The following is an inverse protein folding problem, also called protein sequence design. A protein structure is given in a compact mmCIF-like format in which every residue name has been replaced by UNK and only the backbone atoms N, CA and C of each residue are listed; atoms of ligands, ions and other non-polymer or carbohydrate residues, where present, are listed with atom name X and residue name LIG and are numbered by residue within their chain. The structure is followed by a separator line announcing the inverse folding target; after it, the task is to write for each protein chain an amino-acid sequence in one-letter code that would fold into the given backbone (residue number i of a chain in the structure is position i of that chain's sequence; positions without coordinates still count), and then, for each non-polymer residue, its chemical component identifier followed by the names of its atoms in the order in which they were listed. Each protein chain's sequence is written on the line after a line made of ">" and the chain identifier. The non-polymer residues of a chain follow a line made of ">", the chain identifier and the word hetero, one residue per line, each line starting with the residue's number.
data_IF_712736471051
#
_entry.id   IF_712736471051
#
_cell.length_a   1.000
_cell.length_b   1.000
_cell.length_c   1.000
_cell.angle_alpha   90.00
_cell.angle_beta   90.00
_cell.angle_gamma   90.00
#
_symmetry.space_group_name_H-M   'P 1'
#
loop_
_entity.id
_entity.type
_entity.pdbx_description
1 polymer ?
#
# COMPACT_ATOMS: atom_id res chain seq x y z
N UNK A 1 13.25 -3.51 21.33
CA UNK A 1 11.99 -3.40 21.32
C UNK A 1 11.60 -3.74 20.35
N UNK A 2 11.50 -3.37 18.72
CA UNK A 2 10.44 -4.15 17.69
C UNK A 2 11.61 -5.88 17.37
N UNK A 3 13.00 -6.19 17.98
CA UNK A 3 13.33 -7.03 17.83
C UNK A 3 12.76 -8.02 19.50
N UNK A 4 12.08 -7.79 20.33
CA UNK A 4 11.76 -8.70 21.35
C UNK A 4 10.23 -8.96 21.00
N UNK A 5 9.45 -8.30 19.97
CA UNK A 5 8.41 -8.64 19.23
C UNK A 5 8.56 -10.03 18.10
N UNK A 6 9.61 -10.38 18.02
CA UNK A 6 10.62 -11.28 16.93
C UNK A 6 10.03 -12.57 17.94
N UNK A 7 10.96 -12.29 18.53
CA UNK A 7 11.30 -13.68 20.01
C UNK A 7 10.46 -14.06 20.49
N UNK A 8 9.20 -12.96 21.44
CA UNK A 8 9.16 -12.92 22.56
C UNK A 8 7.31 -13.15 22.42
N UNK A 9 6.56 -12.82 21.13
CA UNK A 9 5.00 -12.82 21.58
C UNK A 9 4.61 -14.49 22.37
N UNK A 10 3.97 -14.53 22.90
CA UNK A 10 3.81 -15.28 23.72
C UNK A 10 2.35 -15.86 23.12
N UNK A 11 1.71 -17.31 23.27
CA UNK A 11 0.92 -17.65 22.85
C UNK A 11 0.70 -18.25 21.51
N UNK A 12 1.96 -18.03 20.57
CA UNK A 12 1.52 -18.44 19.07
C UNK A 12 1.80 -19.94 18.54
N UNK A 13 1.13 -20.33 17.57
CA UNK A 13 1.37 -22.29 17.72
C UNK A 13 2.40 -21.51 16.62
N UNK A 14 3.32 -20.86 15.94
CA UNK A 14 4.26 -21.39 15.57
C UNK A 14 4.86 -19.71 15.17
N UNK A 15 6.26 -19.74 15.25
CA UNK A 15 6.91 -18.16 15.11
C UNK A 15 5.99 -17.82 13.43
N UNK A 16 5.73 -16.40 13.76
CA UNK A 16 4.80 -16.06 12.39
C UNK A 16 5.07 -14.71 12.33
N UNK A 17 6.06 -13.78 12.86
CA UNK A 17 6.44 -12.21 12.83
C UNK A 17 8.11 -11.81 12.71
N UNK A 18 8.56 -11.44 11.73
CA UNK A 18 9.86 -11.15 11.42
C UNK A 18 9.75 -9.60 11.35
N UNK A 19 10.91 -9.21 12.36
CA UNK A 19 11.22 -7.72 12.52
C UNK A 19 12.37 -7.30 11.48
N UNK A 20 12.59 -6.61 10.30
CA UNK A 20 14.12 -6.42 9.41
C UNK A 20 14.48 -5.08 9.65
N UNK A 21 15.44 -4.84 10.20
CA UNK A 21 16.14 -3.49 10.48
C UNK A 21 16.47 -3.10 8.99
N UNK A 22 15.56 -2.07 8.58
CA UNK A 22 16.03 -1.67 7.10
C UNK A 22 16.82 -0.49 7.20
N UNK A 23 16.90 0.51 7.85
CA UNK A 23 17.63 1.38 8.03
C UNK A 23 19.03 0.81 8.59
N UNK A 24 19.08 -0.28 9.29
CA UNK A 24 20.71 -0.54 9.85
C UNK A 24 21.71 -1.25 8.60
N UNK A 25 20.64 -2.23 7.60
CA UNK A 25 20.98 -2.91 6.27
C UNK A 25 21.67 -1.86 5.64
N UNK A 26 20.78 -1.09 5.29
CA UNK A 26 21.16 0.49 4.27
C UNK A 26 22.03 1.63 4.54
N UNK A 27 22.84 1.48 5.75
CA UNK A 27 23.84 2.41 6.72
C UNK A 27 24.83 1.53 6.23
N UNK A 28 24.88 0.60 6.03
CA UNK A 28 26.13 -0.13 5.75
C UNK A 28 27.07 0.11 4.95
N UNK A 29 28.07 0.60 5.03
CA UNK A 29 29.33 0.72 3.85
C UNK A 29 29.69 -0.09 3.06
N UNK A 30 29.20 -0.52 2.48
CA UNK A 30 28.86 -1.85 1.41
C UNK A 30 28.49 -1.33 -0.03
N UNK A 31 28.44 -2.41 -1.51
CA UNK A 31 27.95 -2.21 -1.87
C UNK A 31 26.49 -2.04 -2.28
N UNK A 32 25.83 -1.59 -2.90
CA UNK A 32 24.06 -1.38 -2.79
C UNK A 32 23.76 -2.93 -2.91
N UNK A 33 24.04 -3.66 -4.58
CA UNK A 33 23.49 -4.84 -4.69
C UNK A 33 23.49 -6.03 -3.59
N UNK A 34 24.77 -6.24 -2.21
CA UNK A 34 24.78 -6.41 -0.91
C UNK A 34 24.06 -6.26 -0.09
N UNK A 35 23.55 -4.58 -0.07
CA UNK A 35 22.60 -4.22 1.19
C UNK A 35 21.08 -5.27 0.56
N UNK A 36 20.86 -4.76 -0.68
CA UNK A 36 19.43 -5.36 -1.32
C UNK A 36 19.31 -6.95 -1.11
N UNK A 37 21.01 -7.54 -1.00
CA UNK A 37 20.84 -9.30 -0.80
C UNK A 37 20.93 -9.53 0.80
N UNK A 38 21.56 -8.61 1.56
CA UNK A 38 21.14 -8.60 2.68
C UNK A 38 19.95 -8.44 3.43
N UNK A 39 19.16 -7.45 2.73
CA UNK A 39 18.03 -7.02 3.20
C UNK A 39 16.93 -8.19 2.58
N UNK A 40 16.91 -8.38 1.62
CA UNK A 40 16.09 -9.83 0.89
C UNK A 40 16.13 -11.19 2.05
N UNK A 41 17.55 -11.18 2.49
CA UNK A 41 17.62 -12.73 2.99
C UNK A 41 17.37 -12.36 4.08
N UNK A 42 17.74 -11.58 5.01
CA UNK A 42 16.94 -10.86 6.82
C UNK A 42 15.62 -10.69 6.40
N UNK A 43 14.51 -10.18 5.30
CA UNK A 43 13.32 -10.48 5.21
C UNK A 43 12.62 -11.88 4.93
N UNK A 44 13.22 -12.99 4.32
CA UNK A 44 12.92 -14.09 3.94
C UNK A 44 13.56 -15.74 4.72
N UNK A 45 13.72 -14.72 5.65
CA UNK A 45 14.85 -16.54 5.94
C UNK A 45 13.86 -17.44 6.77
N UNK A 46 12.68 -16.44 7.47
CA UNK A 46 11.94 -17.11 8.34
C UNK A 46 10.67 -18.03 7.26
N UNK A 47 10.50 -17.14 6.21
CA UNK A 47 9.54 -17.81 5.17
C UNK A 47 9.54 -19.46 5.04
N UNK A 48 10.54 -20.42 5.05
CA UNK A 48 10.45 -21.56 4.77
C UNK A 48 9.58 -22.32 5.89
N UNK A 49 10.27 -21.91 7.19
CA UNK A 49 9.84 -22.62 8.59
C UNK A 49 8.65 -21.99 8.70
N UNK A 50 8.25 -20.88 8.65
CA UNK A 50 6.80 -20.67 8.78
C UNK A 50 5.66 -21.19 7.82
N UNK A 51 5.96 -21.51 6.07
CA UNK A 51 5.53 -22.01 5.18
C UNK A 51 4.91 -23.50 5.88
N UNK A 52 6.06 -24.00 5.97
CA UNK A 52 6.03 -25.66 7.05
C UNK A 52 4.96 -25.34 7.79
N UNK A 53 5.06 -24.83 9.18
CA UNK A 53 4.18 -24.89 10.15
C UNK A 53 2.90 -24.88 9.75
N UNK A 54 2.50 -23.70 8.77
CA UNK A 54 1.39 -24.03 7.95
C UNK A 54 0.98 -24.77 7.80
N UNK A 55 1.59 -25.98 6.71
CA UNK A 55 1.40 -27.01 6.20
C UNK A 55 1.00 -27.90 7.54
N UNK A 56 2.15 -28.70 8.53
CA UNK A 56 1.94 -29.39 9.35
C UNK A 56 0.74 -28.77 10.19
N UNK A 57 0.21 -27.58 10.78
CA UNK A 57 -0.86 -26.86 11.28
C UNK A 57 -2.48 -26.86 10.42
N UNK A 58 -2.09 -27.47 9.30
CA UNK A 58 -3.18 -27.79 8.58
C UNK A 58 -4.66 -26.55 8.41
N UNK A 59 -3.61 -25.00 8.08
CA UNK A 59 -3.67 -23.76 7.64
C UNK A 59 -3.79 -23.60 6.31
N UNK A 60 -3.40 -24.16 5.54
CA UNK A 60 -2.67 -23.66 4.45
C UNK A 60 -4.24 -24.36 3.97
N UNK A 61 -5.22 -23.31 3.06
CA UNK A 61 -6.23 -23.95 2.44
C UNK A 61 -7.63 -23.93 3.03
N UNK A 62 -7.67 -23.65 4.63
CA UNK A 62 -8.74 -23.92 5.46
C UNK A 62 -9.22 -22.71 5.43
N UNK A 63 -10.66 -21.91 5.45
CA UNK A 63 -10.82 -20.98 6.15
C UNK A 63 -11.35 -21.10 7.47
N UNK A 64 -10.72 -20.10 8.58
CA UNK A 64 -11.52 -19.89 9.63
C UNK A 64 -12.35 -18.69 9.27
N UNK A 65 -12.92 -18.78 10.59
CA UNK A 65 -14.02 -17.73 10.92
C UNK A 65 -13.49 -16.79 11.26
N UNK A 66 -12.42 -15.62 10.28
CA UNK A 66 -12.50 -14.30 10.86
C UNK A 66 -13.27 -13.36 11.23
N UNK A 67 -13.52 -12.30 11.45
CA UNK A 67 -14.46 -11.30 11.62
C UNK A 67 -14.00 -10.50 10.00
N UNK A 68 -14.48 -10.51 8.83
CA UNK A 68 -14.33 -9.17 8.26
C UNK A 68 -14.10 -7.96 8.48
N UNK A 69 -13.07 -7.19 7.60
CA UNK A 69 -12.20 -6.50 7.70
C UNK A 69 -12.80 -5.62 6.54
N UNK A 70 -13.09 -4.73 6.78
CA UNK A 70 -13.65 -3.56 5.55
C UNK A 70 -12.34 -2.73 5.35
N UNK A 71 -11.44 -2.53 3.98
CA UNK A 71 -10.79 -1.35 4.15
C UNK A 71 -11.22 -0.25 3.65
N UNK A 72 -10.88 1.00 4.61
CA UNK A 72 -11.43 2.24 4.29
C UNK A 72 -10.31 2.71 2.43
N UNK A 73 -11.35 3.24 2.19
CA UNK A 73 -10.66 4.27 0.69
C UNK A 73 -9.87 4.81 1.07
N UNK A 74 -8.61 4.72 0.61
CA UNK A 74 -7.85 5.95 0.37
C UNK A 74 -8.25 7.35 0.37
N UNK A 75 -8.14 8.25 1.00
CA UNK A 75 -8.42 9.72 1.56
C UNK A 75 -7.78 10.04 -0.22
N UNK A 76 -8.82 10.44 -0.48
CA UNK A 76 -8.49 11.56 -1.53
C UNK A 76 -9.33 12.64 -1.67
N UNK A 77 -7.59 13.42 -1.82
CA UNK A 77 -7.98 15.05 -1.38
C UNK A 77 -8.83 15.61 -2.31
N UNK A 78 -10.33 15.40 -2.38
CA UNK A 78 -10.88 16.14 -3.19
C UNK A 78 -10.72 17.92 -3.03
N UNK A 79 -10.27 18.29 -4.27
CA UNK A 79 -9.63 19.88 -4.64
C UNK A 79 -11.43 20.56 -4.74
N UNK A 80 -12.20 20.11 -4.67
CA UNK A 80 -13.80 21.18 -5.22
C UNK A 80 -14.49 20.91 -3.90
N UNK A 81 -14.01 20.94 -2.57
CA UNK A 81 -14.79 21.41 -1.55
C UNK A 81 -13.85 22.78 -0.72
N UNK A 82 -14.01 23.47 -1.60
CA UNK A 82 -13.90 25.10 -0.96
C UNK A 82 -14.75 25.55 -0.51
N UNK A 83 -15.83 24.91 -0.48
CA UNK A 83 -17.51 26.15 -0.11
C UNK A 83 -18.16 25.38 1.23
N UNK A 84 -18.28 24.29 1.00
CA UNK A 84 -18.32 23.87 2.44
C UNK A 84 -18.48 23.43 3.50
N UNK A 85 -18.42 24.16 4.67
CA UNK A 85 -18.03 23.84 6.04
C UNK A 85 -18.12 22.60 6.36
N UNK A 86 -17.17 21.90 7.02
CA UNK A 86 -17.44 20.33 7.38
C UNK A 86 -18.38 20.34 8.98
N UNK A 87 -19.56 20.07 8.72
CA UNK A 87 -20.27 19.47 9.72
C UNK A 87 -19.80 18.16 9.93
N UNK A 88 -18.91 18.44 11.06
CA UNK A 88 -18.37 17.09 12.09
C UNK A 88 -19.37 16.68 12.86
N UNK A 89 -20.06 15.75 12.45
CA UNK A 89 -21.43 14.77 13.31
C UNK A 89 -20.03 14.00 13.95
N UNK A 90 -19.58 14.72 15.52
CA UNK A 90 -18.76 13.92 15.95
C UNK A 90 -20.12 12.55 16.67
N UNK A 91 -19.31 11.54 16.41
CA UNK A 91 -19.75 10.61 17.28
C UNK A 91 -18.83 10.30 18.16
N UNK A 92 -19.21 10.42 19.14
CA UNK A 92 -18.23 10.37 20.81
C UNK A 92 -17.92 8.76 21.09
N UNK A 93 -16.95 8.21 21.35
CA UNK A 93 -16.80 7.65 22.52
C UNK A 93 -15.31 7.31 22.81
N UNK A 94 -15.11 7.29 23.88
CA UNK A 94 -13.59 7.44 24.49
C UNK A 94 -12.93 8.78 25.31
N UNK A 95 -13.18 9.02 26.39
CA UNK A 95 -12.50 10.20 27.05
C UNK A 95 -10.99 9.18 27.58
N UNK A 96 -10.16 9.35 27.27
CA UNK A 96 -9.28 9.85 28.40
C UNK A 96 -7.67 10.44 27.81
N UNK A 97 -7.25 11.65 28.23
CA UNK A 97 -6.29 11.89 28.97
C UNK A 97 -4.76 12.11 28.16
N UNK A 98 -4.28 13.17 28.78
CA UNK A 98 -2.74 13.78 28.58
C UNK A 98 -2.23 14.00 27.33
N UNK A 99 -2.08 15.15 26.81
CA UNK A 99 -1.60 15.65 26.18
C UNK A 99 0.08 16.03 25.68
N UNK A 100 0.87 16.23 24.29
CA UNK A 100 2.39 16.47 23.92
C UNK A 100 2.11 17.07 22.86
N UNK A 101 2.40 18.65 22.66
CA UNK A 101 2.56 19.29 21.34
C UNK A 101 3.90 18.59 20.93
N UNK A 102 3.29 18.19 19.41
CA UNK A 102 4.08 18.53 18.51
C UNK A 102 4.14 18.85 17.25
N UNK A 103 4.99 20.49 16.91
CA UNK A 103 5.06 20.62 15.78
C UNK A 103 4.86 19.96 14.18
N UNK A 104 4.41 20.45 13.60
CA UNK A 104 3.70 20.04 12.45
C UNK A 104 5.01 20.57 11.42
N UNK A 105 5.76 20.37 11.08
CA UNK A 105 6.77 20.22 9.93
C UNK A 105 6.10 19.95 8.40
N UNK A 106 5.89 20.74 7.76
CA UNK A 106 4.67 20.73 6.39
C UNK A 106 5.86 19.92 5.51
N UNK A 107 6.07 19.02 5.28
CA UNK A 107 7.52 18.69 3.92
C UNK A 107 6.03 19.11 2.77
N UNK A 108 6.50 19.63 1.38
CA UNK A 108 5.89 19.61 0.25
C UNK A 108 6.16 18.46 -0.37
N UNK A 109 5.51 17.56 -0.82
CA UNK A 109 6.07 16.48 -2.20
C UNK A 109 5.66 17.26 -2.99
N UNK A 110 6.79 17.52 -3.72
CA UNK A 110 6.99 18.07 -5.73
C UNK A 110 6.97 17.02 -6.00
N UNK A 111 5.32 16.60 -6.62
CA UNK A 111 5.63 15.18 -7.65
C UNK A 111 5.45 15.91 -9.00
N UNK A 112 6.37 15.69 -9.30
CA UNK A 112 6.96 16.40 -10.91
C UNK A 112 5.66 16.01 -11.45
N UNK A 113 5.08 17.20 -12.60
CA UNK A 113 4.44 16.96 -13.84
C UNK A 113 4.40 15.63 -14.73
N UNK A 114 5.78 15.28 -14.96
CA UNK A 114 5.95 13.95 -15.38
C UNK A 114 5.05 12.69 -14.62
N UNK A 115 4.98 12.39 -13.43
CA UNK A 115 4.38 11.46 -12.96
C UNK A 115 2.94 11.30 -12.81
N UNK A 116 2.27 13.07 -13.42
CA UNK A 116 0.58 12.74 -13.55
C UNK A 116 0.30 12.43 -15.14
N UNK A 117 1.29 12.37 -16.01
CA UNK A 117 1.31 12.11 -17.47
C UNK A 117 1.43 10.77 -17.59
N UNK A 118 1.88 10.15 -16.90
CA UNK A 118 2.13 8.61 -17.19
C UNK A 118 1.05 7.77 -16.83
N UNK A 119 1.41 6.20 -17.68
CA UNK A 119 0.18 5.21 -17.57
C UNK A 119 0.39 4.59 -16.12
N UNK A 120 -0.77 4.62 -15.69
CA UNK A 120 -1.15 4.12 -14.11
C UNK A 120 -0.84 2.69 -14.31
N UNK A 121 -1.00 1.82 -15.43
CA UNK A 121 -0.02 0.14 -15.65
C UNK A 121 0.85 0.13 -15.73
N UNK A 122 1.55 0.54 -16.91
CA UNK A 122 2.71 0.39 -16.85
C UNK A 122 3.78 1.15 -17.00
N UNK A 123 3.41 2.25 -15.97
CA UNK A 123 4.59 3.53 -15.69
C UNK A 123 5.63 3.58 -16.45
N UNK A 124 5.82 3.69 -17.46
CA UNK A 124 6.68 3.88 -18.39
C UNK A 124 6.16 4.95 -19.78
N UNK A 125 4.90 4.46 -20.55
CA UNK A 125 4.18 5.51 -21.05
C UNK A 125 3.57 6.24 -20.58
N UNK A 126 3.78 7.40 -22.17
CA UNK A 126 2.46 8.79 -21.38
C UNK A 126 0.90 7.81 -21.88
N UNK A 127 0.35 8.91 -21.10
CA UNK A 127 -1.20 8.42 -21.58
C UNK A 127 -1.62 9.23 -22.53
N UNK A 128 -2.43 8.32 -23.77
CA UNK A 128 -2.14 8.72 -24.89
C UNK A 128 -4.19 7.60 -25.39
N UNK A 129 -5.10 7.14 -24.01
CA UNK A 129 -5.69 6.65 -24.63
C UNK A 129 -6.78 6.98 -23.13
N UNK A 130 -7.96 7.84 -23.66
CA UNK A 130 -9.22 7.95 -22.62
C UNK A 130 -10.62 7.14 -22.83
N UNK A 131 -10.94 6.57 -21.74
CA UNK A 131 -12.36 5.70 -21.67
C UNK A 131 -13.63 6.86 -21.53
N UNK A 132 -14.74 6.17 -21.90
CA UNK A 132 -15.72 6.71 -21.59
C UNK A 132 -16.49 7.62 -19.78
N UNK A 133 -15.28 6.75 -18.94
CA UNK A 133 -15.58 7.35 -17.73
C UNK A 133 -14.34 8.53 -17.72
N UNK A 134 -13.82 9.05 -18.77
CA UNK A 134 -12.83 10.23 -18.13
C UNK A 134 -11.65 9.39 -17.88
N UNK A 135 -11.17 8.80 -17.30
CA UNK A 135 -9.95 7.86 -16.94
C UNK A 135 -8.59 7.87 -18.09
N UNK A 136 -7.49 7.98 -17.76
CA UNK A 136 -6.32 7.75 -19.04
C UNK A 136 -5.54 6.51 -18.58
N UNK A 137 -5.31 5.78 -19.73
CA UNK A 137 -4.03 5.08 -19.94
C UNK A 137 -3.16 5.38 -20.77
N UNK A 138 -1.81 4.19 -21.09
CA UNK A 138 -1.34 4.25 -22.06
C UNK A 138 -2.41 3.28 -23.41
N UNK A 139 -2.28 3.60 -24.74
CA UNK A 139 -2.86 3.11 -26.05
C UNK A 139 -3.10 1.51 -25.57
N UNK A 140 -1.37 0.79 -25.36
CA UNK A 140 -1.18 -0.58 -25.31
C UNK A 140 -1.24 -1.11 -23.95
N UNK A 141 -1.54 -0.72 -22.99
CA UNK A 141 -1.81 -1.07 -22.30
C UNK A 141 -3.61 -0.89 -21.80
N UNK A 142 -4.52 -0.03 -22.77
CA UNK A 142 -6.07 -0.32 -22.01
C UNK A 142 -6.83 -0.70 -23.41
N UNK A 143 -6.31 -0.63 -24.81
CA UNK A 143 -6.76 -1.32 -25.35
C UNK A 143 -7.63 -2.55 -25.66
N UNK A 144 -7.61 -3.69 -24.68
CA UNK A 144 -8.08 -4.88 -24.45
C UNK A 144 -8.51 -4.89 -23.13
N UNK A 145 -8.84 -3.80 -22.16
CA UNK A 145 -9.14 -3.62 -21.45
C UNK A 145 -11.22 -3.38 -21.37
N UNK A 146 -12.02 -4.69 -20.37
CA UNK A 146 -13.13 -3.86 -20.48
C UNK A 146 -13.86 -3.64 -19.65
N UNK A 147 -12.64 -3.17 -18.81
CA UNK A 147 -12.93 -2.18 -16.62
C UNK A 147 -12.17 -1.50 -16.65
N UNK A 148 -12.91 0.06 -16.67
CA UNK A 148 -11.91 1.16 -15.83
C UNK A 148 -10.58 0.56 -14.97
N UNK A 149 -9.50 0.61 -15.13
CA UNK A 149 -8.86 0.07 -13.40
C UNK A 149 -8.59 1.09 -12.62
N UNK A 150 -9.75 2.56 -12.45
CA UNK A 150 -9.34 3.52 -11.58
C UNK A 150 -10.35 3.26 -11.06
N UNK A 151 -12.06 3.06 -11.73
CA UNK A 151 -13.27 3.33 -11.19
C UNK A 151 -14.01 1.78 -11.75
N UNK A 152 -13.33 0.76 -12.18
CA UNK A 152 -14.52 -0.07 -12.34
C UNK A 152 -15.98 -0.02 -13.43
N UNK A 153 -15.86 1.26 -14.26
CA UNK A 153 -16.61 1.10 -15.01
C UNK A 153 -16.39 0.38 -16.48
N UNK A 154 -17.82 -0.23 -16.59
CA UNK A 154 -17.42 -1.05 -17.72
C UNK A 154 -17.21 0.23 -19.40
N UNK A 155 -15.79 -0.60 -20.14
CA UNK A 155 -15.46 0.30 -21.27
C UNK A 155 -16.16 0.34 -22.47
N UNK A 156 -17.10 0.77 -22.62
CA UNK A 156 -18.06 1.45 -23.85
C UNK A 156 -16.87 2.12 -24.82
N UNK A 157 -16.76 3.16 -24.70
CA UNK A 157 -15.90 3.89 -25.42
C UNK A 157 -14.43 4.08 -25.22
N UNK A 158 -13.41 3.73 -26.40
CA UNK A 158 -12.22 4.48 -26.46
C UNK A 158 -11.44 5.72 -27.34
N UNK A 159 -11.16 6.72 -26.36
CA UNK A 159 -10.56 7.87 -27.64
C UNK A 159 -8.79 8.04 -27.75
N UNK A 160 -8.72 8.08 -28.41
CA UNK A 160 -7.04 8.01 -28.84
C UNK A 160 -6.87 9.78 -28.23
N UNK A 161 -6.08 9.96 -28.10
CA UNK A 161 -5.43 11.69 -27.35
C UNK A 161 -3.99 11.34 -28.06
N UNK A 162 -4.15 12.41 -29.07
CA UNK A 162 -2.87 12.77 -30.05
C UNK A 162 -2.01 14.30 -29.54
#
# INVERSE_FOLDING_TARGET
>A
MMRQFDDNIPARAFDNFQFVNFTEIMSKNIPINRKETDFALAALMEIPSQYRATLELQLLGCKKGTPLRVCLPPPTRNRDSAYSSPRYSRANSFDQGVGANRSTSSVTSDATLEDKLTCPICLYRHKDLAFGCGHQTCYNCGKDLHLCPLCKSIISTRIRLY
#
